data_IF_313840510065
#
_entry.id   IF_313840510065
#
_cell.length_a   1.000
_cell.length_b   1.000
_cell.length_c   1.000
_cell.angle_alpha   90.00
_cell.angle_beta   90.00
_cell.angle_gamma   90.00
#
_symmetry.space_group_name_H-M   'P 1'
#
loop_
_entity.id
_entity.type
_entity.pdbx_description
1 polymer ?
#
# COMPACT_ATOMS: atom_id res chain seq x y z
N UNK A 1 20.33 9.27 -9.21
CA UNK A 1 19.14 8.89 -8.22
C UNK A 1 19.59 9.69 -7.08
N UNK A 2 18.36 10.27 -6.45
CA UNK A 2 18.52 10.82 -5.21
C UNK A 2 18.94 9.59 -4.19
N UNK A 3 20.59 10.10 -3.52
CA UNK A 3 21.17 8.83 -2.92
C UNK A 3 20.81 8.71 -1.20
N UNK A 4 20.18 10.40 -0.94
CA UNK A 4 19.83 10.34 0.53
C UNK A 4 18.22 11.56 0.62
N UNK A 5 17.60 11.07 1.29
CA UNK A 5 16.51 11.95 2.12
C UNK A 5 17.13 12.36 3.23
N UNK A 6 16.88 13.67 3.36
CA UNK A 6 17.09 14.45 4.54
C UNK A 6 15.68 14.80 5.09
N UNK A 7 15.71 14.29 6.06
CA UNK A 7 14.33 14.77 7.04
C UNK A 7 14.25 15.69 7.60
N UNK A 8 14.03 16.83 7.53
CA UNK A 8 13.86 18.63 8.11
C UNK A 8 12.53 18.78 8.15
N UNK A 9 11.57 19.45 9.16
CA UNK A 9 10.26 19.85 8.86
C UNK A 9 9.11 20.21 7.66
N UNK A 10 10.09 21.28 7.39
CA UNK A 10 9.88 21.41 6.22
C UNK A 10 9.59 20.54 4.78
N UNK A 11 10.29 19.64 4.84
CA UNK A 11 10.23 18.58 3.82
C UNK A 11 9.25 17.70 4.07
N UNK A 12 8.86 17.37 5.72
CA UNK A 12 8.01 16.45 6.30
C UNK A 12 6.50 17.34 5.73
N UNK A 13 6.26 18.40 5.87
CA UNK A 13 5.30 18.78 6.22
C UNK A 13 5.27 18.63 4.13
N UNK A 14 6.04 19.15 3.55
CA UNK A 14 6.08 18.90 2.05
C UNK A 14 5.04 17.53 1.70
N UNK A 15 6.32 16.91 1.83
CA UNK A 15 5.58 16.01 1.41
C UNK A 15 4.54 14.98 1.91
N UNK A 16 3.98 15.39 3.24
CA UNK A 16 2.60 15.13 3.65
C UNK A 16 1.86 16.11 2.43
N UNK A 17 2.01 17.24 2.07
CA UNK A 17 0.89 18.13 1.69
C UNK A 17 1.01 17.34 0.08
N UNK A 18 1.51 16.98 -0.35
CA UNK A 18 1.58 16.58 -1.57
C UNK A 18 0.99 14.90 -1.31
N UNK A 19 1.32 14.22 -0.41
CA UNK A 19 0.59 12.75 -0.48
C UNK A 19 -1.17 13.18 -0.41
N UNK A 20 -1.35 14.24 0.48
CA UNK A 20 -2.78 14.65 0.81
C UNK A 20 -3.63 15.01 -0.80
N UNK A 21 -2.74 16.08 -1.39
CA UNK A 21 -3.30 16.57 -2.38
C UNK A 21 -3.56 15.01 -3.55
N UNK A 22 -2.54 14.62 -4.01
CA UNK A 22 -2.67 13.27 -4.80
C UNK A 22 -3.74 12.13 -4.25
N UNK A 23 -3.90 11.66 -2.90
CA UNK A 23 -4.76 11.05 -2.53
C UNK A 23 -6.47 11.53 -2.52
N UNK A 24 -6.42 13.17 -3.31
CA UNK A 24 -8.03 13.24 -3.90
C UNK A 24 -8.01 12.97 -5.55
N UNK A 25 -7.24 12.62 -6.08
CA UNK A 25 -7.21 11.77 -7.40
C UNK A 25 -6.89 10.66 -7.15
N UNK A 26 -6.57 9.50 -6.35
CA UNK A 26 -6.80 8.37 -6.30
C UNK A 26 -8.17 7.57 -5.56
N UNK A 27 -8.56 6.05 -6.16
CA UNK A 27 -9.79 5.22 -5.49
C UNK A 27 -8.80 4.37 -4.86
N UNK A 28 -7.65 4.19 -4.91
CA UNK A 28 -6.96 3.39 -3.73
C UNK A 28 -5.79 3.61 -3.33
N UNK A 29 -5.15 2.97 -2.13
CA UNK A 29 -3.55 3.00 -1.50
C UNK A 29 -3.14 1.86 -1.64
N UNK A 30 -2.23 1.77 -2.13
CA UNK A 30 -0.83 0.64 -1.76
C UNK A 30 -0.45 1.49 -1.07
N UNK A 31 -0.13 0.72 0.33
CA UNK A 31 0.85 0.51 1.46
C UNK A 31 2.06 -0.39 1.13
N UNK A 32 3.63 0.15 0.87
CA UNK A 32 4.61 -0.99 0.90
C UNK A 32 5.27 -0.90 2.09
N UNK A 33 5.40 -2.06 2.67
CA UNK A 33 6.21 -2.07 4.36
C UNK A 33 7.08 -3.28 4.12
N UNK A 34 7.65 -3.21 4.59
CA UNK A 34 9.04 -4.55 4.85
C UNK A 34 8.71 -5.75 5.60
N UNK A 35 8.50 -6.95 4.71
CA UNK A 35 8.08 -8.15 5.50
C UNK A 35 8.91 -8.46 6.86
N UNK A 36 9.80 -7.50 7.22
CA UNK A 36 11.06 -8.49 8.16
C UNK A 36 10.62 -7.66 9.25
N UNK A 37 10.05 -6.50 9.03
CA UNK A 37 9.26 -5.51 10.22
C UNK A 37 8.51 -4.62 9.79
N UNK A 38 6.97 -5.35 9.63
CA UNK A 38 5.93 -5.25 8.60
C UNK A 38 5.47 -3.47 10.03
N UNK A 39 5.33 -3.33 11.19
CA UNK A 39 4.94 -2.43 12.07
C UNK A 39 5.93 -1.57 11.99
N UNK A 40 7.33 -1.46 12.10
CA UNK A 40 8.20 -0.54 12.08
C UNK A 40 8.66 -0.08 10.82
N UNK A 41 8.33 -0.59 9.91
CA UNK A 41 8.52 0.25 8.40
C UNK A 41 7.77 0.77 8.46
N UNK A 42 6.24 1.34 9.14
CA UNK A 42 5.39 2.30 8.91
C UNK A 42 5.53 3.61 8.97
N UNK A 43 5.32 4.52 8.10
CA UNK A 43 5.24 6.12 8.23
C UNK A 43 3.95 5.75 9.47
N UNK A 44 4.00 6.57 10.88
CA UNK A 44 3.65 6.62 12.14
C UNK A 44 2.11 7.64 11.78
N UNK A 45 2.16 8.35 10.79
CA UNK A 45 0.92 9.53 10.20
C UNK A 45 0.23 8.66 9.16
N UNK A 46 0.55 7.05 8.98
CA UNK A 46 0.24 7.02 7.54
C UNK A 46 -1.52 6.17 7.67
N UNK A 47 -2.10 6.25 8.86
CA UNK A 47 -3.39 5.46 9.02
C UNK A 47 -4.56 6.99 8.92
N UNK A 48 -3.82 8.56 9.62
CA UNK A 48 -4.17 9.40 9.44
C UNK A 48 -4.25 9.85 7.51
N UNK A 49 -3.53 9.98 7.00
CA UNK A 49 -3.17 10.30 6.29
C UNK A 49 -4.48 9.58 5.16
N UNK A 50 -4.49 8.63 5.03
CA UNK A 50 -5.30 7.50 3.91
C UNK A 50 -6.40 7.26 4.49
N UNK A 51 -6.83 7.83 5.29
CA UNK A 51 -8.06 7.56 6.29
C UNK A 51 -9.63 7.66 5.24
N UNK A 52 -10.14 6.78 4.99
CA UNK A 52 -11.22 7.01 3.97
C UNK A 52 -10.99 6.09 2.47
N UNK A 53 -9.79 5.75 2.66
CA UNK A 53 -9.63 5.17 1.31
C UNK A 53 -9.22 4.01 1.31
N UNK A 54 -9.86 2.85 0.44
CA UNK A 54 -9.63 1.28 0.40
C UNK A 54 -7.86 1.41 0.56
N UNK A 55 -7.37 0.52 0.99
CA UNK A 55 -6.13 0.15 0.85
C UNK A 55 -5.57 -1.30 0.70
N UNK A 56 -4.34 -1.62 0.04
CA UNK A 56 -4.24 -2.83 -0.38
C UNK A 56 -2.57 -2.56 0.40
N UNK A 57 -2.18 -3.35 1.53
CA UNK A 57 -1.09 -3.75 2.54
C UNK A 57 0.10 -4.61 1.62
N UNK A 58 1.09 -4.36 0.66
CA UNK A 58 2.06 -4.87 0.28
C UNK A 58 3.15 -5.42 1.38
N UNK A 59 3.43 -6.78 2.09
CA UNK A 59 4.52 -6.84 2.76
C UNK A 59 5.34 -7.45 1.70
N UNK A 60 6.29 -6.39 0.89
CA UNK A 60 7.12 -6.17 0.06
C UNK A 60 8.68 -7.08 1.18
N UNK A 61 9.27 -7.64 0.06
CA UNK A 61 10.57 -8.86 0.45
C UNK A 61 10.24 -9.70 0.83
N UNK A 62 9.21 -10.56 1.04
CA UNK A 62 8.87 -11.58 1.91
C UNK A 62 9.78 -12.73 1.32
N UNK A 63 10.56 -12.75 0.75
CA UNK A 63 11.78 -14.02 0.87
C UNK A 63 12.64 -13.50 1.35
N UNK A 64 13.32 -12.85 2.14
CA UNK A 64 13.62 -12.35 3.18
C UNK A 64 13.30 -12.64 4.53
N UNK A 65 12.19 -12.53 4.47
CA UNK A 65 11.21 -12.89 5.90
C UNK A 65 11.37 -14.02 6.48
N UNK A 66 10.15 -14.59 8.01
CA UNK A 66 10.29 -15.66 8.01
C UNK A 66 8.65 -15.75 7.60
N UNK A 67 8.31 -17.40 7.03
CA UNK A 67 7.46 -17.34 6.11
C UNK A 67 6.08 -17.24 7.13
N UNK A 68 5.89 -17.65 8.54
CA UNK A 68 4.72 -17.97 9.48
C UNK A 68 4.72 -16.24 9.89
N UNK A 69 5.57 -15.83 10.52
CA UNK A 69 6.06 -14.52 10.93
C UNK A 69 4.82 -13.46 10.32
N UNK A 70 5.22 -13.35 8.87
CA UNK A 70 4.31 -12.88 7.20
C UNK A 70 2.92 -13.29 7.21
N UNK A 71 2.81 -14.43 7.72
CA UNK A 71 1.10 -14.72 7.62
C UNK A 71 0.91 -14.69 8.86
N UNK A 72 1.15 -14.61 9.88
CA UNK A 72 0.48 -13.48 10.91
C UNK A 72 0.43 -12.47 11.08
N UNK A 73 1.14 -11.12 10.08
CA UNK A 73 1.02 -9.86 9.45
C UNK A 73 0.38 -9.75 8.84
N UNK A 74 -0.08 -10.87 7.88
CA UNK A 74 -0.59 -10.90 6.72
C UNK A 74 -2.05 -10.73 7.51
N UNK A 75 -2.60 -11.85 8.01
CA UNK A 75 -3.80 -11.91 9.40
C UNK A 75 -4.32 -10.42 10.15
N UNK A 76 -3.17 -10.31 10.88
CA UNK A 76 -2.99 -8.57 11.47
C UNK A 76 -3.71 -7.35 10.53
N UNK A 77 -2.92 -7.37 9.41
CA UNK A 77 -3.70 -6.39 8.65
C UNK A 77 -4.84 -6.56 8.20
N UNK A 78 -5.33 -7.86 7.81
CA UNK A 78 -6.35 -8.59 7.19
C UNK A 78 -7.69 -8.15 8.35
N UNK A 79 -7.52 -8.63 9.70
CA UNK A 79 -8.77 -8.26 10.79
C UNK A 79 -8.59 -6.71 10.81
N UNK A 80 -7.76 -5.69 10.08
CA UNK A 80 -8.13 -4.51 10.89
C UNK A 80 -8.72 -3.50 9.47
N UNK A 81 -9.62 -4.83 8.36
CA UNK A 81 -10.03 -4.13 7.59
C UNK A 81 -9.39 -4.43 6.42
N UNK A 82 -8.37 -4.34 6.19
CA UNK A 82 -7.46 -4.30 4.81
C UNK A 82 -7.18 -5.23 3.82
N UNK A 83 -6.60 -5.28 2.39
CA UNK A 83 -6.37 -6.51 1.87
C UNK A 83 -4.96 -6.61 2.12
N UNK A 84 -3.99 -7.58 2.19
CA UNK A 84 -2.50 -7.92 2.61
C UNK A 84 -1.90 -9.07 1.91
N UNK A 85 -0.93 -8.18 1.08
CA UNK A 85 -0.48 -9.51 0.20
C UNK A 85 1.17 -9.44 0.62
N UNK A 86 1.93 -10.77 1.01
CA UNK A 86 3.12 -10.56 0.58
C UNK A 86 3.28 -10.69 -0.92
N UNK A 87 4.65 -9.96 -1.43
CA UNK A 87 5.59 -10.13 -2.59
C UNK A 87 6.95 -10.30 -2.18
N UNK A 88 7.52 -10.24 -3.21
CA UNK A 88 8.72 -10.39 -3.78
C UNK A 88 8.68 -9.99 -4.98
N UNK A 89 9.21 -8.31 -5.15
CA UNK A 89 8.79 -7.51 -6.29
C UNK A 89 10.46 -7.60 -7.19
N UNK A 90 11.88 -8.39 -6.80
CA UNK A 90 12.64 -8.76 -7.44
C UNK A 90 12.85 -9.80 -8.42
N UNK A 91 11.78 -10.86 -7.40
CA UNK A 91 11.60 -12.30 -8.04
C UNK A 91 10.10 -12.68 -8.91
N UNK A 92 9.61 -11.65 -8.47
CA UNK A 92 8.19 -11.67 -9.28
C UNK A 92 7.29 -12.52 -8.28
N UNK A 93 7.46 -13.06 -7.27
CA UNK A 93 6.67 -14.05 -6.23
C UNK A 93 5.58 -12.78 -5.59
N UNK A 94 4.02 -13.23 -6.27
CA UNK A 94 2.87 -13.13 -5.90
C UNK A 94 2.22 -11.60 -6.34
N UNK A 95 2.63 -11.24 -7.56
CA UNK A 95 2.92 -9.79 -8.34
C UNK A 95 1.63 -10.24 -9.07
N UNK A 96 1.14 -11.53 -9.79
CA UNK A 96 0.41 -12.07 -10.53
C UNK A 96 -0.92 -12.14 -9.32
N UNK A 97 -0.73 -12.31 -8.28
CA UNK A 97 -1.97 -12.00 -7.33
C UNK A 97 -2.19 -11.06 -6.87
N UNK A 98 -1.15 -10.00 -6.75
CA UNK A 98 -2.03 -8.45 -6.85
C UNK A 98 -2.10 -7.89 -8.25
N UNK A 99 -2.05 -8.53 -9.31
CA UNK A 99 -3.10 -7.85 -10.47
C UNK A 99 -4.57 -8.64 -10.43
N UNK A 100 -4.57 -10.16 -9.73
CA UNK A 100 -5.98 -10.07 -9.82
C UNK A 100 -6.59 -9.58 -8.51
N UNK A 101 -6.12 -8.87 -7.76
CA UNK A 101 -6.90 -8.02 -6.63
C UNK A 101 -7.22 -6.66 -7.52
N UNK A 102 -6.32 -6.20 -8.17
CA UNK A 102 -6.93 -5.17 -8.34
C UNK A 102 -7.95 -4.89 -9.52
N UNK A 103 -7.85 -6.41 -10.18
CA UNK A 103 -8.61 -6.68 -11.21
C UNK A 103 -10.53 -6.66 -10.55
N UNK A 104 -10.46 -7.48 -9.46
CA UNK A 104 -11.34 -7.14 -9.00
C UNK A 104 -11.97 -6.10 -8.16
N UNK A 105 -11.03 -4.94 -8.12
CA UNK A 105 -11.53 -3.84 -7.38
C UNK A 105 -11.78 -2.97 -8.48
N UNK A 106 -11.13 -3.29 -9.38
CA UNK A 106 -11.69 -2.34 -10.51
C UNK A 106 -13.19 -3.22 -11.50
N UNK A 107 -13.58 -4.51 -11.03
CA UNK A 107 -14.90 -4.84 -11.08
C UNK A 107 -15.83 -3.82 -10.45
N UNK A 108 -15.44 -4.12 -9.04
CA UNK A 108 -16.15 -3.72 -7.45
C UNK A 108 -16.38 -2.50 -7.99
N UNK A 109 -15.98 -1.48 -8.25
CA UNK A 109 -15.46 -0.60 -8.70
C UNK A 109 -16.84 0.33 -10.33
N UNK A 110 -16.66 -0.46 -10.53
CA UNK A 110 -17.62 -0.60 -12.36
C UNK A 110 -18.65 -1.54 -11.98
N UNK A 111 -19.03 -1.75 -10.65
CA UNK A 111 -20.87 -1.78 -10.76
C UNK A 111 -21.19 -0.65 -9.74
N UNK A 112 -20.48 -0.04 -8.72
CA UNK A 112 -20.62 0.93 -8.16
C UNK A 112 -20.85 2.16 -9.00
N UNK A 113 -20.38 2.44 -10.03
CA UNK A 113 -20.28 3.85 -11.25
C UNK A 113 -20.90 3.72 -12.41
N UNK A 114 -22.07 4.17 -12.89
CA UNK A 114 -22.25 4.64 -14.06
C UNK A 114 -21.23 4.21 -14.89
N UNK A 115 -20.25 5.12 -14.86
CA UNK A 115 -19.13 5.53 -15.82
C UNK A 115 -18.02 4.38 -15.51
N UNK A 116 -17.31 3.38 -16.36
CA UNK A 116 -16.17 2.97 -16.01
C UNK A 116 -15.10 3.67 -16.36
N UNK A 117 -14.46 3.82 -16.03
CA UNK A 117 -12.93 4.40 -15.55
C UNK A 117 -11.98 3.65 -15.09
N UNK A 118 -10.97 3.65 -15.78
CA UNK A 118 -9.73 2.96 -15.30
C UNK A 118 -9.58 3.23 -13.86
N UNK A 119 -9.34 2.21 -12.74
CA UNK A 119 -9.22 2.23 -11.05
C UNK A 119 -7.56 3.46 -10.90
N UNK A 120 -7.63 4.35 -10.69
CA UNK A 120 -6.46 5.07 -10.05
C UNK A 120 -5.89 4.66 -8.50
N UNK A 121 -4.60 4.15 -8.51
CA UNK A 121 -4.07 4.04 -7.32
C UNK A 121 -2.96 4.95 -7.14
N UNK A 122 -2.31 5.02 -5.28
CA UNK A 122 -1.26 6.01 -5.44
C UNK A 122 -0.34 4.28 -4.42
N UNK A 123 0.72 4.77 -4.45
CA UNK A 123 1.84 3.69 -4.08
C UNK A 123 2.60 5.07 -2.99
N UNK A 124 2.78 3.79 -1.81
CA UNK A 124 3.55 4.94 -0.45
C UNK A 124 3.80 4.00 0.31
N UNK A 125 5.17 4.63 1.08
CA UNK A 125 5.90 3.40 1.62
C UNK A 125 7.49 4.10 2.23
#
# INVERSE_FOLDING_TARGET
MINNINWYPGHMKKTRELIQENLKAVDLVVEIVDSRIPLSSRNPIIDELISGKKRVVILGKCDLADKRATDEWKAYFESSGDIALPVDSRNGENIKAFYKILDKLQQERNKERSLRRPLRMMIVG
#
